data_IF_406686084593
#
_entry.id   IF_406686084593
#
_cell.length_a   1.000
_cell.length_b   1.000
_cell.length_c   1.000
_cell.angle_alpha   90.00
_cell.angle_beta   90.00
_cell.angle_gamma   90.00
#
_symmetry.space_group_name_H-M   'P 1'
#
loop_
_entity.id
_entity.type
_entity.pdbx_description
1 polymer ?
#
# COMPACT_ATOMS: atom_id res chain seq x y z
N UNK A 1 35.92 23.92 -7.70
CA UNK A 1 34.11 24.04 -6.87
C UNK A 1 33.49 22.94 -7.57
N UNK A 2 33.41 21.93 -6.85
CA UNK A 2 32.30 20.65 -6.75
C UNK A 2 30.92 21.44 -7.41
N UNK A 3 30.58 21.42 -8.07
CA UNK A 3 28.92 21.57 -7.90
C UNK A 3 28.21 20.34 -7.82
N UNK A 4 27.93 19.92 -7.16
CA UNK A 4 26.48 18.94 -6.65
C UNK A 4 25.19 19.66 -7.70
N UNK A 5 24.78 19.15 -8.62
CA UNK A 5 23.74 19.22 -9.02
C UNK A 5 22.47 18.42 -8.54
N UNK A 6 21.69 18.82 -7.37
CA UNK A 6 20.72 17.61 -6.56
C UNK A 6 19.35 17.15 -7.75
N UNK A 7 19.29 16.26 -8.18
CA UNK A 7 17.51 16.33 -8.38
C UNK A 7 16.69 17.03 -7.87
N UNK A 8 15.96 18.02 -8.45
CA UNK A 8 14.92 18.94 -7.72
C UNK A 8 13.40 18.05 -8.09
N UNK A 9 12.97 16.95 -8.73
CA UNK A 9 11.97 16.36 -9.28
C UNK A 9 12.60 14.44 -9.28
N UNK A 10 11.44 14.08 -8.64
CA UNK A 10 11.28 12.84 -8.60
C UNK A 10 9.58 12.69 -9.04
N UNK A 11 9.68 11.90 -10.03
CA UNK A 11 7.63 11.82 -10.20
C UNK A 11 7.99 9.70 -9.68
N UNK A 12 6.70 9.47 -9.17
CA UNK A 12 6.75 8.57 -8.46
C UNK A 12 5.52 8.33 -7.67
N UNK A 13 5.18 7.07 -8.28
CA UNK A 13 3.35 6.80 -7.61
C UNK A 13 3.95 6.57 -6.08
N UNK A 14 3.20 7.28 -5.08
CA UNK A 14 3.17 7.00 -3.76
C UNK A 14 2.21 6.33 -3.29
N UNK A 15 2.68 4.87 -2.41
CA UNK A 15 1.98 3.98 -2.15
C UNK A 15 2.05 4.19 -0.69
N UNK A 16 0.50 4.16 0.11
CA UNK A 16 0.71 4.81 1.18
C UNK A 16 -0.84 3.79 2.24
N UNK A 17 -0.69 4.02 3.64
CA UNK A 17 -1.71 3.09 4.56
C UNK A 17 -2.67 4.56 4.59
N UNK A 18 -3.46 4.47 5.07
CA UNK A 18 -4.75 5.30 5.62
C UNK A 18 -5.72 4.41 6.32
N UNK A 19 -5.56 4.75 7.90
CA UNK A 19 -4.67 5.86 8.33
C UNK A 19 -2.96 5.61 8.44
N UNK A 20 -2.17 6.00 8.87
CA UNK A 20 -0.75 5.75 8.71
C UNK A 20 -0.34 4.93 10.02
N UNK A 21 -1.19 5.39 10.97
CA UNK A 21 -1.09 4.74 12.62
C UNK A 21 -2.04 4.91 13.15
N UNK A 22 -1.96 3.80 14.12
CA UNK A 22 -3.74 3.68 15.00
C UNK A 22 -3.10 3.03 16.45
N UNK A 23 -3.84 2.60 16.97
CA UNK A 23 -4.33 2.10 18.66
C UNK A 23 -5.03 0.95 18.63
N UNK A 24 -4.37 -0.10 18.64
CA UNK A 24 -5.58 -0.96 18.96
C UNK A 24 -5.70 -2.34 19.95
N UNK A 25 -6.58 -2.64 20.18
CA UNK A 25 -6.56 -3.74 21.89
C UNK A 25 -5.82 -4.92 21.05
N UNK A 26 -6.18 -5.79 22.09
CA UNK A 26 -5.89 -7.57 21.47
C UNK A 26 -7.07 -7.93 20.90
N UNK A 27 -7.10 -8.44 20.13
CA UNK A 27 -8.29 -9.17 19.34
C UNK A 27 -8.74 -8.71 18.93
N UNK A 28 -8.49 -7.08 18.65
CA UNK A 28 -9.44 -5.80 18.09
C UNK A 28 -9.30 -6.38 16.29
N UNK A 29 -10.34 -5.92 15.44
CA UNK A 29 -10.62 -6.16 13.61
C UNK A 29 -10.32 -5.20 13.29
N UNK A 30 -9.47 -4.63 12.60
CA UNK A 30 -9.24 -3.25 12.14
C UNK A 30 -9.04 -3.49 10.76
N UNK A 31 -9.47 -2.35 9.89
CA UNK A 31 -8.84 -1.90 8.12
C UNK A 31 -8.70 -0.93 7.99
N UNK A 32 -7.05 -1.35 7.51
CA UNK A 32 -6.59 -0.22 7.15
C UNK A 32 -6.35 -0.34 4.99
N UNK A 33 -6.70 1.24 4.58
CA UNK A 33 -6.74 1.48 3.82
C UNK A 33 -5.57 1.22 2.65
N UNK A 34 -5.37 0.68 1.48
CA UNK A 34 -3.84 0.85 0.87
C UNK A 34 -4.67 2.23 -0.03
N UNK A 35 -3.46 2.67 -0.24
CA UNK A 35 -3.76 3.91 -1.25
C UNK A 35 -2.38 3.94 -2.38
N UNK A 36 -3.00 4.79 -3.40
CA UNK A 36 -2.03 5.20 -4.08
C UNK A 36 -2.39 6.81 -5.01
N UNK A 37 -1.17 7.35 -4.88
CA UNK A 37 -1.41 8.92 -5.28
C UNK A 37 0.00 8.50 -6.88
N UNK A 38 -0.70 8.91 -8.24
CA UNK A 38 0.03 8.85 -9.28
C UNK A 38 1.04 9.82 -9.43
N UNK A 39 0.91 10.59 -8.46
CA UNK A 39 1.38 12.17 -8.91
C UNK A 39 0.98 12.87 -10.14
N UNK A 40 0.25 12.58 -10.60
CA UNK A 40 -0.18 13.64 -12.42
C UNK A 40 0.18 12.37 -12.99
N UNK A 41 1.04 11.22 -12.51
CA UNK A 41 1.49 10.15 -13.86
C UNK A 41 0.02 8.88 -13.95
N UNK A 42 -0.41 8.31 -15.28
CA UNK A 42 -1.06 7.32 -15.65
C UNK A 42 -0.34 6.03 -14.81
N UNK A 43 -1.17 5.26 -13.73
CA UNK A 43 -1.09 3.93 -13.87
C UNK A 43 -1.16 2.94 -15.16
N UNK A 44 -0.94 2.03 -15.24
CA UNK A 44 -1.30 0.75 -15.77
C UNK A 44 -0.86 -0.51 -15.39
N UNK A 45 -0.12 -0.35 -14.18
CA UNK A 45 -0.26 -1.90 -13.47
C UNK A 45 0.56 -1.53 -11.86
N UNK A 46 -0.43 -2.44 -11.47
CA UNK A 46 0.66 -2.11 -9.92
C UNK A 46 0.44 -3.44 -9.27
N UNK A 47 1.47 -3.85 -8.66
CA UNK A 47 2.06 -5.20 -8.08
C UNK A 47 2.50 -4.31 -6.14
N UNK A 48 2.36 -4.81 -5.33
CA UNK A 48 2.74 -4.76 -3.84
C UNK A 48 2.47 -5.77 -3.24
N UNK A 49 3.89 -5.80 -2.44
CA UNK A 49 3.91 -6.73 -1.17
C UNK A 49 4.15 -5.94 0.20
N UNK A 50 3.27 -6.05 0.78
CA UNK A 50 3.07 -5.92 2.09
C UNK A 50 3.34 -7.19 3.12
N UNK A 51 3.96 -6.18 4.44
CA UNK A 51 4.97 -7.02 5.28
C UNK A 51 4.31 -6.65 6.66
N UNK A 52 3.93 -7.39 7.40
CA UNK A 52 3.76 -7.31 8.79
C UNK A 52 4.01 -8.01 9.76
N UNK A 53 3.49 -8.03 10.99
CA UNK A 53 4.51 -8.81 12.20
C UNK A 53 3.77 -9.73 12.28
N UNK A 54 3.70 -11.35 11.64
CA UNK A 54 2.83 -12.27 12.17
C UNK A 54 3.09 -12.99 13.22
N UNK A 55 3.02 -12.31 13.77
CA UNK A 55 3.38 -12.65 15.34
C UNK A 55 2.18 -12.10 16.38
N UNK A 56 2.08 -11.15 15.97
CA UNK A 56 0.89 -10.25 16.29
C UNK A 56 -0.31 -9.79 15.71
N UNK A 57 -0.22 -9.94 14.10
CA UNK A 57 -1.36 -9.59 13.29
C UNK A 57 -1.16 -10.55 11.97
N UNK A 58 -2.81 -10.87 11.96
CA UNK A 58 -3.09 -11.85 11.21
C UNK A 58 -4.01 -11.03 9.97
N UNK A 59 -3.89 -11.82 8.78
CA UNK A 59 -4.27 -11.10 7.30
C UNK A 59 -6.04 -12.09 7.55
N UNK A 60 -6.84 -11.26 7.83
CA UNK A 60 -8.00 -11.93 7.37
C UNK A 60 -8.80 -11.93 6.52
N UNK A 61 -8.57 -10.84 5.47
CA UNK A 61 -9.33 -10.72 4.08
C UNK A 61 -8.61 -9.21 3.59
N UNK A 62 -9.69 -9.11 2.35
CA UNK A 62 -9.33 -7.50 1.20
C UNK A 62 -10.65 -7.38 1.06
N UNK A 63 -10.88 -6.15 1.34
CA UNK A 63 -12.22 -5.93 1.13
C UNK A 63 -12.11 -4.71 -0.50
N UNK A 64 -12.60 -4.70 -1.57
CA UNK A 64 -12.59 -4.47 -2.66
C UNK A 64 -13.15 -3.29 -3.05
N UNK A 65 -14.32 -2.90 -2.15
CA UNK A 65 -15.61 -1.77 -2.25
C UNK A 65 -15.19 -0.50 -3.80
N UNK A 66 -14.93 0.36 -3.31
CA UNK A 66 -14.90 1.66 -4.31
C UNK A 66 -13.05 2.01 -4.71
N UNK A 67 -12.31 0.45 -5.17
CA UNK A 67 -10.97 0.06 -5.97
C UNK A 67 -10.61 0.83 -6.89
N UNK A 68 -9.66 2.06 -7.18
CA UNK A 68 -9.46 2.03 -8.43
C UNK A 68 -9.47 1.15 -9.64
N UNK A 69 -8.95 -0.24 -9.20
CA UNK A 69 -8.28 -1.60 -10.12
C UNK A 69 -9.13 -1.95 -10.65
N UNK A 70 -10.08 -1.46 -11.61
CA UNK A 70 -10.57 -2.45 -12.40
C UNK A 70 -10.47 -4.05 -12.86
N UNK A 71 -9.34 -3.95 -13.07
CA UNK A 71 -8.70 -5.53 -13.41
C UNK A 71 -7.47 -6.22 -12.57
N UNK A 72 -8.43 -7.13 -11.78
CA UNK A 72 -6.68 -8.05 -10.93
C UNK A 72 -6.57 -9.26 -11.86
N UNK A 73 -5.26 -8.95 -11.92
CA UNK A 73 -4.91 -10.14 -13.01
C UNK A 73 -4.35 -11.07 -11.36
N UNK A 74 -4.32 -10.66 -10.24
CA UNK A 74 -3.72 -11.54 -9.10
C UNK A 74 -5.19 -11.00 -8.07
N UNK A 75 -5.51 -11.79 -7.13
CA UNK A 75 -5.86 -10.73 -6.08
C UNK A 75 -4.90 -10.51 -4.72
N UNK A 76 -4.79 -9.68 -4.37
CA UNK A 76 -4.39 -9.54 -2.89
C UNK A 76 -4.53 -10.71 -1.87
N UNK A 77 -3.19 -11.72 -1.44
CA UNK A 77 -3.34 -12.87 -0.71
C UNK A 77 -2.35 -12.80 0.34
N UNK A 78 -2.54 -12.85 1.55
CA UNK A 78 -1.32 -13.90 2.38
C UNK A 78 -0.54 -15.11 2.08
N UNK A 79 0.55 -15.07 1.82
CA UNK A 79 1.82 -16.09 1.55
C UNK A 79 1.40 -17.31 2.48
N UNK A 80 0.16 -17.48 3.15
CA UNK A 80 0.22 -18.56 3.88
C UNK A 80 -0.96 -19.53 3.76
N UNK A 81 -1.51 -19.46 2.38
CA UNK A 81 -2.67 -20.07 1.38
C UNK A 81 -2.13 -20.48 0.11
#
# INVERSE_FOLDING_TARGET
>A
MLFSVLPSFIFGAVLYLDPKEGEYGLKDHFGIKIRIDPEGECINTISVDLSFPNDTLIFEGADFGDSIVTIWVERPSSLDN
#
